data_IF_723051833622
#
_entry.id   IF_723051833622
#
_cell.length_a   1.000
_cell.length_b   1.000
_cell.length_c   1.000
_cell.angle_alpha   90.00
_cell.angle_beta   90.00
_cell.angle_gamma   90.00
#
_symmetry.space_group_name_H-M   'P 1'
#
loop_
_entity.id
_entity.type
_entity.pdbx_description
1 polymer ?
#
# COMPACT_ATOMS: atom_id res chain seq x y z
N UNK A 1 15.23 -5.38 -3.27
CA UNK A 1 14.27 -6.44 -2.66
C UNK A 1 13.37 -6.82 -3.93
N UNK A 2 12.49 -7.66 -4.35
CA UNK A 2 11.36 -7.69 -5.38
C UNK A 2 9.97 -6.91 -4.64
N UNK A 3 8.97 -6.64 -5.09
CA UNK A 3 8.05 -5.73 -4.22
C UNK A 3 7.02 -7.43 -4.25
N UNK A 4 7.50 -8.58 -4.28
CA UNK A 4 6.67 -10.10 -3.81
C UNK A 4 7.76 -10.21 -2.51
N UNK A 5 8.88 -9.60 -2.32
CA UNK A 5 9.49 -10.05 -1.15
C UNK A 5 8.98 -9.29 0.04
N UNK A 6 8.88 -7.78 -0.79
CA UNK A 6 8.43 -6.75 0.53
C UNK A 6 6.71 -7.67 0.92
N UNK A 7 6.22 -7.59 0.09
CA UNK A 7 4.52 -8.53 0.46
C UNK A 7 5.00 -9.53 1.29
N UNK A 8 5.71 -10.58 1.07
CA UNK A 8 6.34 -11.42 2.01
C UNK A 8 6.57 -11.04 3.35
N UNK A 9 7.34 -10.27 3.52
CA UNK A 9 7.78 -9.74 4.61
C UNK A 9 7.50 -8.88 5.29
N UNK A 10 6.52 -7.79 4.81
CA UNK A 10 5.65 -7.15 5.72
C UNK A 10 4.24 -8.40 6.20
N UNK A 11 3.86 -9.28 5.46
CA UNK A 11 3.18 -9.93 6.15
C UNK A 11 3.50 -11.29 7.17
N UNK A 12 4.53 -11.62 6.98
CA UNK A 12 5.02 -12.85 7.80
C UNK A 12 5.66 -11.89 9.00
N UNK A 13 6.16 -10.47 8.97
CA UNK A 13 6.77 -9.99 10.29
C UNK A 13 4.86 -9.50 10.74
N UNK A 14 4.21 -9.46 10.35
CA UNK A 14 2.80 -9.07 11.15
C UNK A 14 2.04 -9.98 11.31
N UNK A 15 2.00 -11.09 11.01
CA UNK A 15 1.88 -12.86 11.61
C UNK A 15 2.51 -12.95 13.00
N UNK A 16 3.74 -13.14 12.69
CA UNK A 16 4.72 -13.47 13.54
C UNK A 16 4.53 -11.90 15.19
N UNK A 17 3.72 -11.22 14.70
CA UNK A 17 3.01 -10.22 16.19
C UNK A 17 1.93 -10.49 16.16
N UNK A 18 0.99 -11.61 15.80
CA UNK A 18 -0.37 -11.95 16.13
C UNK A 18 -1.52 -11.69 14.99
N UNK A 19 -1.09 -10.50 14.32
CA UNK A 19 -1.79 -9.78 13.79
C UNK A 19 -2.77 -10.46 12.79
N UNK A 20 -2.63 -12.02 12.78
CA UNK A 20 -3.41 -12.49 11.52
C UNK A 20 -3.36 -13.89 12.33
N UNK A 21 -3.61 -13.69 13.66
CA UNK A 21 -3.90 -14.68 14.62
C UNK A 21 -5.07 -15.44 14.29
N UNK A 22 -6.01 -14.46 14.14
CA UNK A 22 -7.91 -14.76 13.75
C UNK A 22 -7.67 -14.31 12.23
N UNK A 23 -8.89 -14.49 11.54
CA UNK A 23 -9.12 -14.59 10.13
C UNK A 23 -9.54 -13.11 10.67
N UNK A 24 -9.07 -11.88 9.79
CA UNK A 24 -8.87 -10.48 9.63
C UNK A 24 -10.13 -10.07 8.33
N UNK A 25 -11.10 -9.54 8.15
CA UNK A 25 -11.88 -8.97 7.22
C UNK A 25 -11.00 -8.27 6.20
N UNK A 26 -11.51 -8.03 5.16
CA UNK A 26 -10.98 -7.69 4.01
C UNK A 26 -11.18 -6.07 4.20
N UNK A 27 -12.34 -5.51 4.50
CA UNK A 27 -12.57 -4.32 4.85
C UNK A 27 -11.75 -4.06 5.68
N UNK A 28 -11.69 -4.34 7.23
CA UNK A 28 -10.63 -4.29 8.13
C UNK A 28 -9.42 -3.76 7.84
N UNK A 29 -8.91 -4.50 6.67
CA UNK A 29 -7.40 -4.41 6.62
C UNK A 29 -7.07 -3.15 5.30
N UNK A 30 -8.51 -2.87 4.99
CA UNK A 30 -8.65 -1.88 3.51
C UNK A 30 -8.50 -0.34 4.54
N UNK A 31 -9.44 -0.42 5.73
CA UNK A 31 -9.93 1.25 6.80
C UNK A 31 -8.33 1.21 7.12
N UNK A 32 -7.45 -0.07 7.90
CA UNK A 32 -6.07 0.41 7.93
C UNK A 32 -5.24 1.17 7.19
N UNK A 33 -5.17 0.14 5.90
CA UNK A 33 -4.52 1.35 4.60
C UNK A 33 -4.57 2.73 4.59
N UNK A 34 -6.49 3.04 4.75
CA UNK A 34 -6.97 3.86 4.90
C UNK A 34 -6.37 5.57 5.91
N UNK A 35 -6.39 4.73 7.27
CA UNK A 35 -5.79 5.56 8.19
C UNK A 35 -4.18 5.97 8.14
N UNK A 36 -3.44 4.96 7.54
CA UNK A 36 -2.40 5.46 6.94
C UNK A 36 -1.82 6.42 6.58
N UNK A 37 -3.34 6.87 5.20
CA UNK A 37 -3.31 7.48 4.46
C UNK A 37 -3.57 9.15 4.98
N UNK A 38 -4.10 8.85 6.16
CA UNK A 38 -4.70 9.91 7.00
C UNK A 38 -3.50 10.52 7.60
N UNK A 39 -2.75 9.61 8.47
CA UNK A 39 -1.86 10.26 8.78
C UNK A 39 -0.75 10.98 8.19
N UNK A 40 -0.77 10.68 7.12
CA UNK A 40 0.17 11.01 6.00
C UNK A 40 -0.34 12.84 5.73
N UNK A 41 -1.57 12.34 5.73
CA UNK A 41 -2.26 13.75 4.88
C UNK A 41 -1.97 14.80 6.33
N UNK A 42 -1.98 14.31 7.23
CA UNK A 42 -2.34 15.37 8.77
C UNK A 42 -0.07 15.64 8.95
N UNK A 43 0.31 14.91 8.79
CA UNK A 43 1.96 14.80 8.54
C UNK A 43 2.03 16.46 7.69
N UNK A 44 1.70 16.06 6.51
CA UNK A 44 1.77 17.03 5.32
C UNK A 44 1.00 18.34 5.85
N UNK A 45 0.06 18.93 6.33
CA UNK A 45 -0.77 19.64 6.80
C UNK A 45 0.32 20.58 8.24
N UNK A 46 0.83 19.76 8.72
CA UNK A 46 1.77 20.09 10.17
C UNK A 46 2.92 20.91 9.51
N UNK A 47 3.68 20.80 8.29
CA UNK A 47 4.43 20.34 7.49
C UNK A 47 5.87 19.71 8.11
N UNK A 48 5.55 18.51 8.41
CA UNK A 48 6.56 17.37 9.34
C UNK A 48 7.17 16.65 8.39
N UNK A 49 8.16 16.91 7.26
CA UNK A 49 8.37 16.57 6.25
C UNK A 49 8.88 14.81 6.38
N UNK A 50 9.70 15.18 7.61
CA UNK A 50 10.26 13.55 7.82
C UNK A 50 9.14 12.63 8.27
N UNK A 51 8.08 13.00 9.27
CA UNK A 51 6.89 11.99 9.17
C UNK A 51 5.97 12.16 8.08
N UNK A 52 5.96 12.72 7.35
CA UNK A 52 4.94 12.32 5.99
C UNK A 52 5.90 11.52 5.15
N UNK A 53 7.14 11.24 4.90
CA UNK A 53 7.56 10.30 4.53
C UNK A 53 7.73 8.82 5.01
N UNK A 54 7.73 8.52 6.47
CA UNK A 54 7.29 7.43 7.29
C UNK A 54 5.99 6.98 6.74
N UNK A 55 4.84 7.77 7.21
CA UNK A 55 3.76 7.28 6.78
C UNK A 55 3.28 7.15 5.89
N UNK A 56 3.90 7.43 4.31
CA UNK A 56 3.76 6.81 3.54
C UNK A 56 4.29 5.50 2.76
N UNK A 57 5.52 5.28 3.65
CA UNK A 57 6.40 3.83 4.18
C UNK A 57 4.93 2.76 4.57
N UNK A 58 4.34 3.46 5.45
CA UNK A 58 3.29 2.46 6.56
C UNK A 58 2.29 2.39 5.26
N UNK A 59 1.64 3.38 4.42
CA UNK A 59 0.61 3.08 3.57
C UNK A 59 1.20 1.64 2.40
N UNK A 60 2.23 1.55 2.51
CA UNK A 60 3.21 0.95 1.83
C UNK A 60 2.94 -0.95 2.09
N UNK A 61 3.57 -0.39 3.50
CA UNK A 61 3.66 -1.88 4.45
C UNK A 61 2.43 -2.43 4.94
N UNK A 62 1.30 -1.67 5.05
CA UNK A 62 0.15 -1.97 4.97
C UNK A 62 -0.70 -2.44 4.12
N UNK A 63 -0.49 -1.69 2.34
CA UNK A 63 -0.50 -2.73 1.37
C UNK A 63 0.07 -4.38 1.11
N UNK A 64 1.39 -4.20 1.47
CA UNK A 64 2.33 -5.35 1.23
C UNK A 64 1.57 -6.39 2.11
N UNK A 65 1.53 -6.47 3.57
CA UNK A 65 0.67 -7.18 4.48
C UNK A 65 -0.83 -7.63 3.68
N UNK A 66 -1.37 -6.78 3.27
CA UNK A 66 -2.71 -7.34 2.79
C UNK A 66 -2.45 -7.84 1.21
N UNK A 67 -1.53 -7.81 0.11
CA UNK A 67 -1.02 -8.75 -0.45
C UNK A 67 -0.58 -10.01 -0.37
N UNK A 68 0.23 -10.15 0.84
CA UNK A 68 0.88 -11.37 1.10
C UNK A 68 -0.12 -12.08 1.69
N UNK A 69 -0.66 -11.84 2.85
CA UNK A 69 -1.81 -12.49 3.66
C UNK A 69 -2.85 -13.42 2.38
N UNK A 70 -3.15 -12.12 0.90
CA UNK A 70 -3.81 -12.85 0.46
C UNK A 70 -3.28 -13.77 -0.55
N UNK A 71 -2.09 -13.53 -1.18
CA UNK A 71 -0.94 -14.31 -1.78
C UNK A 71 -1.05 -13.55 -3.35
N UNK A 72 -1.42 -12.17 -3.35
CA UNK A 72 -1.70 -11.53 -4.61
C UNK A 72 -0.04 -10.72 -4.95
N UNK A 73 0.49 -11.27 -6.17
CA UNK A 73 1.38 -11.06 -7.22
C UNK A 73 1.31 -9.84 -7.32
N UNK A 74 1.56 -8.90 -6.29
CA UNK A 74 1.18 -7.53 -6.33
C UNK A 74 2.31 -6.92 -7.45
N UNK A 75 3.61 -7.41 -7.53
CA UNK A 75 4.54 -6.77 -8.49
C UNK A 75 4.19 -6.71 -10.31
N UNK A 76 3.48 -7.89 -10.62
CA UNK A 76 2.66 -8.26 -11.59
C UNK A 76 1.50 -7.29 -11.85
N UNK A 77 0.53 -6.97 -11.08
CA UNK A 77 0.01 -6.12 -11.32
C UNK A 77 0.51 -4.53 -11.40
N UNK A 78 1.38 -4.34 -10.69
CA UNK A 78 2.37 -3.04 -10.82
C UNK A 78 2.59 -2.83 -12.19
N UNK A 79 3.79 -3.40 -12.47
CA UNK A 79 4.42 -3.71 -13.79
C UNK A 79 3.42 -3.46 -15.23
N UNK A 80 2.50 -4.38 -14.90
CA UNK A 80 0.94 -4.39 -16.20
C UNK A 80 0.48 -3.03 -16.19
N UNK A 81 0.25 -2.59 -15.14
CA UNK A 81 -0.20 -1.14 -14.82
C UNK A 81 0.20 -0.12 -15.34
N UNK A 82 1.92 0.15 -15.12
CA UNK A 82 2.91 0.81 -15.65
C UNK A 82 2.80 1.11 -16.59
N UNK A 83 2.63 -0.37 -17.64
CA UNK A 83 3.08 -0.50 -18.87
C UNK A 83 1.31 0.46 -19.72
N UNK A 84 0.44 -0.13 -19.48
CA UNK A 84 -0.76 0.47 -19.73
C UNK A 84 -1.16 1.69 -19.42
N UNK A 85 -0.41 2.32 -18.28
CA UNK A 85 -0.78 3.26 -18.36
C UNK A 85 0.30 4.50 -18.92
N UNK A 86 1.65 3.77 -19.84
CA UNK A 86 2.20 4.53 -20.71
C UNK A 86 1.70 4.83 -21.89
N UNK A 87 0.55 3.54 -22.69
CA UNK A 87 -0.34 4.07 -23.45
C UNK A 87 -1.60 4.77 -23.33
N UNK A 88 -1.88 5.29 -22.11
CA UNK A 88 -2.73 6.23 -22.18
C UNK A 88 -2.44 7.74 -22.76
N UNK A 89 -3.37 7.98 -23.45
CA UNK A 89 -3.31 9.86 -23.79
C UNK A 89 -3.08 10.32 -22.67
N UNK A 90 -2.59 11.75 -22.70
CA UNK A 90 -2.63 12.87 -21.85
C UNK A 90 -3.88 12.99 -21.11
N UNK A 91 -3.82 12.86 -19.47
CA UNK A 91 -4.95 12.91 -18.53
C UNK A 91 -6.40 11.76 -19.27
N UNK A 92 -5.87 11.04 -19.12
CA UNK A 92 -6.94 10.33 -20.32
C UNK A 92 -8.20 10.62 -20.91
N UNK A 93 -7.24 11.40 -21.76
CA UNK A 93 -9.04 12.27 -21.93
C UNK A 93 -8.93 13.70 -21.75
N UNK A 94 -8.17 14.39 -20.88
CA UNK A 94 -8.53 15.64 -20.33
C UNK A 94 -9.39 15.42 -18.74
N UNK A 95 -9.06 14.44 -18.25
CA UNK A 95 -9.80 14.08 -16.47
C UNK A 95 -8.60 15.24 -15.57
N UNK A 96 -9.39 15.90 -15.32
CA UNK A 96 -9.20 17.08 -14.14
C UNK A 96 -7.97 16.69 -12.61
N UNK A 97 -8.07 15.25 -12.67
CA UNK A 97 -7.72 14.60 -11.45
C UNK A 97 -6.88 13.69 -11.89
#
# INVERSE_FOLDING_TARGET
>A
MKINELCREAYETAKSKGWHDKPVETGTLLALIHSEVSEALEADRKGWDGDFAEELADVCIRVFDLCGSKRIDLEYHIRKKMEFNKTRSYKHGGKAY
#
